data_IF_484357741009
#
_entry.id   IF_484357741009
#
_cell.length_a   1.000
_cell.length_b   1.000
_cell.length_c   1.000
_cell.angle_alpha   90.00
_cell.angle_beta   90.00
_cell.angle_gamma   90.00
#
_symmetry.space_group_name_H-M   'P 1'
#
loop_
_entity.id
_entity.type
_entity.pdbx_description
1 polymer ?
#
# COMPACT_ATOMS: atom_id res chain seq x y z
N UNK A 1 11.25 1.97 16.58
CA UNK A 1 12.03 0.52 17.08
C UNK A 1 12.29 0.52 18.63
N UNK A 2 11.52 -0.19 19.76
CA UNK A 2 12.45 -0.14 20.74
C UNK A 2 13.53 -0.70 20.75
N UNK A 3 14.80 0.17 20.84
CA UNK A 3 16.06 -1.04 21.20
C UNK A 3 16.05 -1.74 22.27
N UNK A 4 15.92 -3.00 22.34
CA UNK A 4 15.83 -3.66 23.34
C UNK A 4 17.48 -4.30 23.57
N UNK A 5 17.46 -2.83 24.74
CA UNK A 5 18.88 -2.39 25.31
C UNK A 5 18.33 -3.16 27.13
N UNK A 6 18.17 -4.31 27.40
CA UNK A 6 18.45 -4.72 28.62
C UNK A 6 17.32 -5.47 29.69
N UNK A 7 17.63 -6.28 29.81
CA UNK A 7 17.17 -7.99 29.85
C UNK A 7 16.16 -8.67 29.07
N UNK A 8 15.32 -8.38 28.42
CA UNK A 8 14.07 -9.32 27.81
C UNK A 8 14.68 -9.56 26.58
N UNK A 9 15.48 -10.84 26.69
CA UNK A 9 15.85 -11.15 25.40
C UNK A 9 15.32 -12.34 25.91
N UNK A 10 14.65 -13.24 24.62
CA UNK A 10 13.55 -14.70 24.14
C UNK A 10 14.80 -15.44 23.72
N UNK A 11 16.42 -16.19 24.71
CA UNK A 11 17.17 -16.73 23.74
C UNK A 11 17.21 -17.77 23.41
N UNK A 12 15.63 -18.44 23.68
CA UNK A 12 15.67 -19.70 22.92
C UNK A 12 14.46 -19.25 21.31
N UNK A 13 14.25 -17.94 21.13
CA UNK A 13 13.45 -17.75 19.86
C UNK A 13 14.51 -18.03 19.32
N UNK A 14 14.16 -18.79 17.35
CA UNK A 14 14.94 -18.60 16.22
C UNK A 14 13.96 -18.21 15.70
N UNK A 15 14.33 -17.29 14.12
CA UNK A 15 13.82 -17.41 13.39
C UNK A 15 12.95 -18.49 12.25
N UNK A 16 11.89 -18.59 11.91
CA UNK A 16 11.43 -19.35 10.69
C UNK A 16 12.40 -19.16 9.67
N UNK A 17 12.66 -20.54 8.79
CA UNK A 17 12.90 -20.61 7.65
C UNK A 17 11.84 -20.99 6.91
N UNK A 18 12.00 -20.12 5.69
CA UNK A 18 10.75 -20.79 4.66
C UNK A 18 11.39 -19.71 3.74
N UNK A 19 11.48 -20.57 2.03
CA UNK A 19 12.40 -20.88 0.99
C UNK A 19 13.34 -19.93 1.24
N UNK A 20 14.12 -20.55 1.98
CA UNK A 20 15.79 -20.25 1.95
C UNK A 20 15.65 -18.94 2.80
N UNK A 21 14.76 -18.26 3.35
CA UNK A 21 14.78 -16.71 3.81
C UNK A 21 14.52 -17.20 4.90
N UNK A 22 15.28 -16.18 6.28
CA UNK A 22 15.01 -16.78 7.79
C UNK A 22 13.85 -15.24 7.76
N UNK A 23 12.88 -15.57 8.80
CA UNK A 23 11.80 -14.75 9.01
C UNK A 23 11.50 -14.89 10.50
N UNK A 24 11.42 -13.88 11.23
CA UNK A 24 10.55 -13.26 12.47
C UNK A 24 8.88 -12.53 12.29
N UNK A 25 8.10 -13.09 12.62
CA UNK A 25 6.64 -12.44 12.36
C UNK A 25 6.68 -11.76 13.60
N UNK A 26 6.26 -10.16 13.42
CA UNK A 26 6.28 -9.23 14.20
C UNK A 26 4.82 -8.70 13.55
N UNK A 27 3.96 -8.68 14.96
CA UNK A 27 2.46 -8.12 14.65
C UNK A 27 2.11 -7.16 15.67
N UNK A 28 1.32 -6.51 15.45
CA UNK A 28 0.70 -5.16 16.31
C UNK A 28 -0.48 -5.69 16.77
N UNK A 29 -0.64 -6.23 17.73
CA UNK A 29 -2.48 -6.72 18.13
C UNK A 29 -3.18 -5.52 18.69
N UNK A 30 -2.36 -4.81 18.92
CA UNK A 30 -3.45 -3.75 19.36
C UNK A 30 -2.43 -2.32 19.70
N UNK A 31 -2.92 -0.75 19.09
CA UNK A 31 -1.95 -0.06 19.20
C UNK A 31 -2.60 0.98 20.17
N UNK A 32 -1.67 2.20 20.58
CA UNK A 32 -1.89 3.59 21.66
C UNK A 32 -3.39 3.91 21.35
N UNK A 33 -4.14 3.91 20.33
CA UNK A 33 -5.36 4.42 19.92
C UNK A 33 -6.70 4.70 21.43
N UNK A 34 -6.42 3.34 21.82
CA UNK A 34 -7.50 3.08 22.38
C UNK A 34 -7.18 2.96 24.08
N UNK A 35 -7.21 4.24 24.87
CA UNK A 35 -6.87 3.76 26.08
C UNK A 35 -8.36 3.75 27.16
N UNK A 36 -8.39 3.17 28.34
CA UNK A 36 -7.18 2.75 29.00
C UNK A 36 -5.88 1.89 28.52
N UNK A 37 -6.33 0.99 27.72
CA UNK A 37 -5.48 -0.45 27.45
C UNK A 37 -4.46 -0.28 26.86
N UNK A 38 -3.33 -0.62 27.37
CA UNK A 38 -2.11 -1.02 27.07
C UNK A 38 -1.46 -1.38 25.40
N UNK A 39 -0.86 -0.91 25.15
CA UNK A 39 -0.29 -1.10 23.56
C UNK A 39 -0.28 -2.55 23.35
N UNK A 40 0.11 -2.86 22.62
CA UNK A 40 0.41 -5.09 22.13
C UNK A 40 1.06 -5.75 21.40
N UNK A 41 1.97 -5.60 21.28
CA UNK A 41 2.85 -6.18 19.99
C UNK A 41 3.08 -7.81 20.26
N UNK A 42 2.56 -8.78 19.39
CA UNK A 42 3.25 -10.07 19.74
C UNK A 42 4.38 -10.59 18.51
N UNK A 43 5.43 -11.50 18.98
CA UNK A 43 6.49 -11.76 18.08
C UNK A 43 6.27 -13.47 18.53
N UNK A 44 6.20 -14.16 17.10
CA UNK A 44 6.16 -15.40 16.99
C UNK A 44 7.60 -15.53 16.17
N UNK A 45 8.16 -16.94 16.37
CA UNK A 45 9.48 -17.75 15.79
C UNK A 45 8.80 -19.19 16.60
N UNK A 46 10.41 -20.04 16.07
CA UNK A 46 10.16 -21.55 16.77
C UNK A 46 11.31 -21.71 17.87
N UNK A 47 11.61 -22.17 18.74
CA UNK A 47 12.27 -22.90 19.89
C UNK A 47 13.76 -23.02 18.94
N UNK A 48 14.31 -23.12 19.61
CA UNK A 48 15.99 -23.28 18.78
C UNK A 48 15.93 -25.03 18.81
N UNK A 49 15.70 -25.44 20.07
CA UNK A 49 15.83 -26.86 20.62
C UNK A 49 14.66 -27.75 19.78
N UNK A 50 13.41 -27.53 20.29
CA UNK A 50 12.34 -28.36 20.00
C UNK A 50 11.46 -28.20 18.80
N UNK A 51 11.61 -26.98 17.67
CA UNK A 51 11.35 -26.70 16.22
C UNK A 51 9.77 -26.10 16.68
N UNK A 52 9.17 -26.20 17.51
CA UNK A 52 7.83 -25.54 18.11
C UNK A 52 7.22 -24.08 17.84
N UNK A 53 6.37 -23.55 17.87
CA UNK A 53 6.39 -22.52 18.07
C UNK A 53 6.45 -21.62 18.97
N UNK A 54 7.14 -20.39 19.14
CA UNK A 54 7.20 -19.60 20.27
C UNK A 54 6.50 -18.37 20.44
N UNK A 55 5.86 -18.28 21.47
CA UNK A 55 4.92 -16.82 21.10
C UNK A 55 5.76 -16.08 22.30
N UNK A 56 5.65 -14.50 22.06
CA UNK A 56 6.73 -14.08 22.74
C UNK A 56 5.79 -12.45 23.23
N UNK A 57 4.56 -11.73 23.68
CA UNK A 57 3.81 -10.96 24.34
C UNK A 57 4.43 -9.88 24.52
N UNK A 58 4.38 -8.47 24.40
CA UNK A 58 5.15 -7.43 25.26
C UNK A 58 4.40 -5.99 24.49
N UNK A 59 4.67 -5.33 25.59
CA UNK A 59 4.40 -3.79 25.27
C UNK A 59 5.78 -3.16 24.23
N UNK A 60 5.09 -2.58 23.09
CA UNK A 60 5.82 -2.21 22.27
C UNK A 60 6.29 -1.06 22.68
N UNK A 61 6.19 0.38 23.62
CA UNK A 61 6.36 1.49 23.94
C UNK A 61 7.42 0.80 25.20
N UNK A 62 7.15 0.00 26.00
CA UNK A 62 8.00 -0.11 27.42
C UNK A 62 8.83 -1.30 27.36
N UNK A 63 9.03 -1.97 26.17
CA UNK A 63 9.62 -3.32 26.04
C UNK A 63 9.49 -4.49 27.51
N UNK A 64 8.61 -4.18 28.10
CA UNK A 64 7.60 -5.23 28.95
C UNK A 64 7.22 -6.05 28.60
N UNK A 65 7.36 -7.39 29.01
CA UNK A 65 6.35 -8.96 28.90
C UNK A 65 4.71 -7.79 29.15
N UNK A 66 3.79 -8.50 28.77
CA UNK A 66 2.79 -8.65 29.20
C UNK A 66 1.79 -9.33 30.44
N UNK A 67 1.21 -8.90 31.62
CA UNK A 67 0.73 -10.03 32.71
C UNK A 67 0.71 -10.95 32.16
N UNK A 68 1.34 -11.99 32.69
CA UNK A 68 1.17 -13.71 32.69
C UNK A 68 1.82 -14.49 31.57
N UNK A 69 2.33 -13.39 30.83
CA UNK A 69 3.61 -13.83 29.45
C UNK A 69 4.82 -13.90 30.32
N UNK A 70 5.27 -15.38 29.97
CA UNK A 70 6.78 -15.95 30.40
C UNK A 70 7.55 -15.00 30.03
N UNK A 71 8.76 -14.73 30.71
CA UNK A 71 10.01 -14.27 30.30
C UNK A 71 10.46 -14.80 28.73
N UNK A 72 10.56 -15.66 29.17
CA UNK A 72 11.05 -17.05 28.45
C UNK A 72 10.32 -17.02 26.78
N UNK A 73 8.82 -16.61 26.85
CA UNK A 73 7.82 -16.98 25.86
C UNK A 73 6.94 -17.99 26.23
N UNK A 74 5.57 -18.36 25.31
CA UNK A 74 5.12 -19.22 25.61
C UNK A 74 5.26 -20.44 24.52
N UNK A 75 5.59 -21.33 24.79
CA UNK A 75 5.38 -22.43 23.70
C UNK A 75 4.28 -23.04 23.39
N UNK A 76 4.11 -22.51 22.15
CA UNK A 76 3.03 -23.69 21.45
C UNK A 76 3.43 -25.10 21.11
N UNK A 77 2.80 -26.03 21.69
CA UNK A 77 3.73 -27.13 21.74
C UNK A 77 3.50 -27.68 20.31
N UNK A 78 3.25 -27.11 19.01
CA UNK A 78 2.95 -27.24 17.51
C UNK A 78 4.16 -26.93 17.13
N UNK A 79 4.27 -27.19 15.54
CA UNK A 79 5.02 -26.80 14.83
C UNK A 79 3.96 -25.38 14.18
N UNK A 80 4.14 -24.58 13.41
CA UNK A 80 3.80 -23.69 13.37
C UNK A 80 3.62 -23.41 11.86
N UNK A 81 2.89 -23.86 10.85
CA UNK A 81 2.48 -23.83 9.64
C UNK A 81 2.37 -22.73 8.64
N UNK A 82 1.47 -21.60 9.62
CA UNK A 82 0.80 -20.22 9.38
C UNK A 82 0.72 -19.54 9.78
N UNK A 83 0.30 -18.49 10.23
CA UNK A 83 0.11 -16.76 11.05
C UNK A 83 -0.98 -15.83 10.08
N UNK A 84 -1.71 -16.13 10.87
CA UNK A 84 -2.55 -14.62 10.70
C UNK A 84 -3.18 -13.84 11.27
N UNK A 85 -2.90 -12.44 11.20
CA UNK A 85 -3.55 -11.64 12.23
C UNK A 85 -5.11 -11.16 11.75
N UNK A 86 -6.07 -10.91 12.57
CA UNK A 86 -7.36 -10.72 12.21
C UNK A 86 -7.53 -9.51 12.23
N UNK A 87 -8.51 -8.97 11.34
CA UNK A 87 -8.98 -7.93 11.25
C UNK A 87 -9.84 -7.15 12.55
N UNK A 88 -11.17 -8.01 12.67
CA UNK A 88 -11.45 -7.94 13.44
C UNK A 88 -10.62 -7.56 15.00
N UNK A 89 -11.70 -7.14 15.96
CA UNK A 89 -11.09 -6.79 17.49
C UNK A 89 -12.33 -7.50 18.23
N UNK A 90 -11.37 -8.27 19.27
CA UNK A 90 -12.32 -8.35 20.56
C UNK A 90 -13.19 -6.73 21.73
N UNK A 91 -13.69 -7.30 22.57
CA UNK A 91 -14.28 -6.59 23.08
C UNK A 91 -12.76 -5.13 24.15
N UNK A 92 -11.56 -5.82 24.16
CA UNK A 92 -10.58 -4.82 24.95
C UNK A 92 -9.90 -4.51 23.07
N UNK A 93 -10.41 -4.43 21.73
CA UNK A 93 -9.69 -3.59 20.82
C UNK A 93 -8.49 -4.41 20.33
N UNK A 94 -8.19 -5.50 20.51
CA UNK A 94 -7.02 -6.56 20.80
C UNK A 94 -7.76 -7.07 19.36
N UNK A 95 -6.77 -7.49 18.63
CA UNK A 95 -7.07 -8.15 17.02
C UNK A 95 -6.36 -9.81 17.25
N UNK A 96 -7.09 -10.54 17.73
CA UNK A 96 -6.34 -12.38 17.76
C UNK A 96 -5.70 -12.52 16.15
N UNK A 97 -4.78 -13.65 16.76
CA UNK A 97 -4.00 -14.32 16.18
C UNK A 97 -4.49 -15.99 16.13
N UNK A 98 -4.56 -15.76 14.60
CA UNK A 98 -4.58 -17.44 14.50
C UNK A 98 -3.75 -18.40 13.58
N UNK A 99 -3.04 -18.98 14.27
CA UNK A 99 -2.06 -20.28 13.88
C UNK A 99 -2.65 -21.62 13.09
N UNK A 100 -2.06 -21.86 12.66
CA UNK A 100 -2.26 -22.98 11.73
C UNK A 100 -0.92 -23.91 11.76
N UNK A 101 -1.33 -25.09 12.49
CA UNK A 101 0.05 -26.36 13.09
C UNK A 101 0.27 -27.45 11.73
N UNK A 102 1.06 -28.27 12.41
CA UNK A 102 1.51 -29.05 11.22
C UNK A 102 0.60 -30.10 11.20
N UNK A 103 -0.76 -30.15 12.08
CA UNK A 103 -1.32 -31.53 12.35
C UNK A 103 -2.61 -30.96 11.68
N UNK A 104 -2.57 -29.73 11.05
CA UNK A 104 -4.07 -28.88 10.55
C UNK A 104 -4.88 -28.65 11.73
N UNK A 105 -4.19 -28.39 12.61
CA UNK A 105 -5.39 -27.89 13.55
C UNK A 105 -4.73 -26.21 13.17
N UNK A 106 -5.99 -25.11 13.99
CA UNK A 106 -6.06 -23.89 13.95
C UNK A 106 -6.02 -23.85 15.70
N UNK A 107 -5.01 -22.53 16.19
CA UNK A 107 -4.90 -22.15 17.25
C UNK A 107 -5.02 -20.37 17.13
N UNK A 108 -5.80 -20.09 18.36
CA UNK A 108 -6.13 -19.08 18.67
C UNK A 108 -5.23 -18.07 19.54
N UNK A 109 -4.95 -17.35 19.66
CA UNK A 109 -4.36 -15.94 20.78
C UNK A 109 -4.69 -14.92 20.46
N UNK A 110 -5.74 -14.26 21.92
CA UNK A 110 -5.59 -15.27 23.19
C UNK A 110 -6.61 -15.94 23.18
N UNK A 111 -6.41 -17.18 23.88
CA UNK A 111 -7.58 -18.07 23.75
C UNK A 111 -9.36 -17.92 24.30
N UNK A 112 -9.11 -16.61 24.97
CA UNK A 112 -10.52 -15.76 25.01
C UNK A 112 -11.37 -15.45 23.57
N UNK A 113 -10.50 -15.26 22.81
CA UNK A 113 -11.36 -15.08 21.11
C UNK A 113 -11.63 -16.26 20.59
N UNK A 114 -11.35 -17.50 21.27
CA UNK A 114 -12.09 -18.79 20.23
C UNK A 114 -13.27 -18.34 19.97
N UNK A 115 -14.45 -17.97 20.31
CA UNK A 115 -15.89 -17.92 20.35
C UNK A 115 -16.27 -16.93 19.15
N UNK A 116 -15.46 -16.32 19.31
CA UNK A 116 -15.35 -14.77 17.66
C UNK A 116 -14.75 -15.52 16.77
N UNK A 117 -13.95 -16.15 16.67
CA UNK A 117 -12.89 -17.08 15.48
C UNK A 117 -14.21 -18.29 14.94
N UNK A 118 -14.42 -18.81 15.61
CA UNK A 118 -15.77 -19.69 15.74
C UNK A 118 -16.59 -19.37 15.15
N UNK A 119 -17.33 -18.20 15.08
CA UNK A 119 -18.22 -17.44 14.04
C UNK A 119 -18.21 -16.72 12.89
N UNK A 120 -16.46 -16.57 12.76
CA UNK A 120 -15.84 -16.20 11.66
C UNK A 120 -15.35 -17.29 10.73
N UNK A 121 -15.04 -18.53 11.46
CA UNK A 121 -14.82 -19.41 10.67
C UNK A 121 -15.17 -19.85 9.19
N UNK A 122 -16.43 -19.57 8.98
CA UNK A 122 -16.80 -19.44 7.29
C UNK A 122 -16.25 -18.69 6.28
N UNK A 123 -15.41 -17.39 6.90
CA UNK A 123 -14.90 -16.74 6.32
C UNK A 123 -13.25 -16.51 5.82
N UNK A 124 -12.81 -17.41 6.81
CA UNK A 124 -11.49 -17.38 7.20
C UNK A 124 -10.80 -18.73 6.32
N UNK A 125 -9.82 -18.32 5.62
CA UNK A 125 -9.18 -18.98 4.68
C UNK A 125 -7.56 -18.49 4.75
N UNK A 126 -6.78 -19.88 4.91
CA UNK A 126 -5.35 -19.98 4.58
C UNK A 126 -5.01 -20.98 3.67
N UNK A 127 -3.81 -20.75 3.34
CA UNK A 127 -2.75 -21.59 2.27
C UNK A 127 -1.42 -21.81 2.73
N UNK A 128 -0.66 -23.13 2.66
CA UNK A 128 0.08 -23.47 2.72
C UNK A 128 0.71 -23.53 1.06
N UNK A 129 2.36 -23.38 0.86
CA UNK A 129 3.48 -23.91 -0.27
C UNK A 129 3.94 -24.58 -0.05
N UNK A 130 4.30 -25.90 -0.63
CA UNK A 130 5.76 -26.20 -0.32
C UNK A 130 6.44 -26.15 -1.80
N UNK A 131 7.57 -26.09 -1.63
CA UNK A 131 8.78 -25.65 -2.45
C UNK A 131 8.87 -27.02 -3.06
N UNK A 132 9.11 -28.11 -2.28
CA UNK A 132 9.89 -29.35 -2.95
C UNK A 132 8.61 -29.77 -3.79
N UNK A 133 7.56 -29.86 -3.53
CA UNK A 133 6.42 -30.48 -4.19
C UNK A 133 6.02 -29.43 -5.82
N UNK A 134 6.24 -27.98 -5.57
CA UNK A 134 5.33 -26.71 -6.38
C UNK A 134 4.50 -27.36 -6.07
N UNK A 135 3.53 -27.30 -4.85
CA UNK A 135 2.11 -27.37 -4.81
C UNK A 135 1.72 -26.05 -3.54
N UNK A 136 0.77 -25.73 -4.12
CA UNK A 136 0.09 -24.95 -3.07
C UNK A 136 -1.45 -25.63 -3.03
N UNK A 137 -1.57 -25.50 -1.44
CA UNK A 137 -2.86 -25.94 -0.87
C UNK A 137 -3.37 -25.00 -0.03
N UNK A 138 -4.81 -24.81 -0.47
CA UNK A 138 -5.80 -23.89 0.02
C UNK A 138 -6.51 -24.91 1.39
N UNK A 139 -6.85 -23.99 2.57
CA UNK A 139 -7.64 -24.66 3.81
C UNK A 139 -8.50 -23.99 3.82
N UNK A 140 -9.66 -24.27 4.11
CA UNK A 140 -10.82 -23.45 5.05
C UNK A 140 -11.08 -24.11 6.68
N UNK A 141 -11.44 -23.05 7.31
CA UNK A 141 -11.48 -23.46 8.84
C UNK A 141 -12.76 -24.06 9.14
N UNK A 142 -13.14 -25.33 9.54
CA UNK A 142 -14.18 -26.05 10.05
C UNK A 142 -14.49 -26.12 11.87
N UNK A 143 -15.16 -25.83 12.10
CA UNK A 143 -15.52 -26.68 14.04
C UNK A 143 -16.00 -27.68 13.85
N UNK A 144 -15.11 -28.95 14.38
CA UNK A 144 -15.54 -30.26 14.59
C UNK A 144 -14.98 -30.14 16.33
N UNK A 145 -15.99 -30.58 16.96
CA UNK A 145 -16.07 -30.78 18.47
C UNK A 145 -15.32 -29.85 19.38
N UNK A 146 -15.75 -28.58 19.17
CA UNK A 146 -15.09 -27.23 19.34
C UNK A 146 -13.57 -27.42 19.41
N UNK A 147 -13.44 -27.76 18.50
CA UNK A 147 -11.70 -27.38 17.84
C UNK A 147 -12.21 -26.74 16.35
N UNK A 148 -10.80 -26.31 15.98
CA UNK A 148 -10.66 -25.56 14.75
C UNK A 148 -9.62 -26.16 14.09
N UNK A 149 -10.46 -26.59 13.11
CA UNK A 149 -9.63 -27.53 11.96
C UNK A 149 -9.82 -27.09 10.78
N UNK A 150 -8.30 -27.74 9.96
CA UNK A 150 -7.91 -27.01 8.44
C UNK A 150 -8.14 -28.18 7.75
N UNK A 151 -9.53 -27.70 6.59
CA UNK A 151 -9.90 -28.96 5.73
C UNK A 151 -9.17 -28.25 4.27
N UNK A 152 -8.81 -29.21 3.72
CA UNK A 152 -8.55 -28.97 2.37
C UNK A 152 -9.50 -28.48 1.42
N UNK A 153 -9.44 -27.50 0.48
CA UNK A 153 -10.63 -26.78 -0.55
C UNK A 153 -9.55 -27.20 -1.73
N UNK A 154 -8.87 -26.93 -1.95
CA UNK A 154 -8.47 -26.91 -3.17
C UNK A 154 -6.48 -27.55 -3.19
N UNK A 155 -5.83 -27.99 -3.93
CA UNK A 155 -4.61 -28.15 -4.39
C UNK A 155 -4.07 -27.67 -5.63
N UNK A 156 -3.10 -26.61 -6.03
CA UNK A 156 -2.67 -26.99 -7.13
C UNK A 156 -1.06 -27.10 -7.67
N UNK A 157 -1.12 -27.66 -8.62
CA UNK A 157 0.04 -27.57 -9.38
C UNK A 157 0.58 -26.95 -10.32
N UNK A 158 1.78 -25.93 -9.98
CA UNK A 158 2.23 -24.41 -10.64
C UNK A 158 2.95 -24.90 -11.99
N UNK A 159 2.47 -26.13 -12.85
CA UNK A 159 3.14 -26.47 -14.04
C UNK A 159 1.78 -26.27 -15.47
N UNK A 160 0.87 -26.00 -15.11
CA UNK A 160 -0.41 -25.97 -16.29
C UNK A 160 -0.66 -24.13 -16.50
N UNK A 161 -0.94 -24.35 -18.46
CA UNK A 161 -1.01 -22.90 -18.83
C UNK A 161 -2.52 -22.59 -19.35
N UNK A 162 -2.83 -21.20 -19.15
CA UNK A 162 -3.84 -21.19 -20.13
C UNK A 162 -4.08 -19.19 -19.70
N UNK A 163 -4.10 -18.95 -21.36
CA UNK A 163 -4.25 -17.51 -22.17
C UNK A 163 -5.41 -16.57 -22.37
N UNK A 164 -5.27 -15.41 -22.23
CA UNK A 164 -5.84 -15.01 -23.46
C UNK A 164 -6.35 -12.87 -23.09
N UNK A 165 -6.08 -12.40 -24.32
CA UNK A 165 -6.11 -10.96 -24.49
C UNK A 165 -7.06 -9.88 -24.38
N UNK A 166 -6.70 -8.81 -25.10
CA UNK A 166 -7.39 -7.30 -24.43
C UNK A 166 -8.41 -6.20 -25.52
N UNK A 167 -9.46 -5.64 -25.39
CA UNK A 167 -9.47 -4.66 -26.17
C UNK A 167 -9.77 -3.26 -25.51
N UNK A 168 -10.32 -2.55 -26.20
CA UNK A 168 -9.95 -0.45 -25.49
C UNK A 168 -11.54 -0.47 -25.04
N UNK A 169 -11.30 0.15 -23.74
CA UNK A 169 -12.58 0.29 -22.71
C UNK A 169 -11.36 1.49 -21.52
N UNK A 170 -11.97 2.36 -20.85
CA UNK A 170 -13.06 2.01 -19.65
C UNK A 170 -12.34 1.08 -18.75
N UNK A 171 -11.34 1.19 -18.05
CA UNK A 171 -10.55 0.04 -17.39
C UNK A 171 -10.59 0.30 -16.29
N UNK A 172 -11.75 -0.27 -15.39
CA UNK A 172 -11.83 -0.54 -13.61
C UNK A 172 -10.66 -1.39 -13.56
N UNK A 173 -9.83 -1.26 -12.03
CA UNK A 173 -8.98 -1.96 -11.26
C UNK A 173 -9.46 -3.52 -10.77
N UNK A 174 -8.83 -4.05 -11.35
CA UNK A 174 -9.27 -5.57 -11.09
C UNK A 174 -8.77 -5.66 -9.40
N UNK A 175 -9.58 -5.62 -8.25
CA UNK A 175 -8.73 -5.69 -7.12
C UNK A 175 -9.37 -7.00 -6.27
N UNK A 176 -8.42 -8.01 -6.09
CA UNK A 176 -8.80 -9.08 -5.25
C UNK A 176 -7.78 -9.51 -4.01
N UNK A 177 -8.74 -9.09 -3.01
CA UNK A 177 -7.44 -8.82 -1.79
C UNK A 177 -6.94 -10.51 -1.44
N UNK A 178 -7.17 -11.01 -1.91
CA UNK A 178 -7.11 -12.60 -2.00
C UNK A 178 -6.01 -13.30 -2.96
N UNK A 179 -5.10 -12.31 -3.54
CA UNK A 179 -4.39 -12.49 -4.84
C UNK A 179 -2.72 -13.06 -4.07
N UNK A 180 -2.48 -14.06 -4.15
CA UNK A 180 -0.93 -14.04 -3.83
C UNK A 180 -0.49 -14.55 -5.56
N UNK A 181 1.03 -13.55 -5.44
CA UNK A 181 2.10 -13.72 -6.34
C UNK A 181 2.85 -14.53 -6.06
N UNK A 182 2.74 -15.72 -6.82
CA UNK A 182 4.06 -17.13 -7.16
C UNK A 182 5.04 -16.83 -7.89
N UNK A 183 6.36 -17.04 -7.54
CA UNK A 183 7.48 -17.20 -8.76
C UNK A 183 8.16 -18.45 -8.68
N UNK A 184 8.07 -18.67 -9.53
CA UNK A 184 8.74 -20.31 -9.61
C UNK A 184 10.15 -19.99 -10.57
N UNK A 185 11.30 -20.46 -10.06
CA UNK A 185 12.52 -20.21 -10.52
C UNK A 185 12.74 -22.08 -11.18
N UNK A 186 13.67 -21.60 -12.61
CA UNK A 186 13.77 -23.47 -12.68
C UNK A 186 14.79 -23.60 -13.95
N UNK A 187 15.46 -23.80 -14.38
CA UNK A 187 16.38 -24.55 -15.66
C UNK A 187 15.62 -25.95 -16.29
N UNK A 188 15.68 -25.23 -17.56
CA UNK A 188 14.85 -26.20 -18.77
C UNK A 188 15.85 -27.24 -19.05
N UNK A 189 15.53 -28.42 -19.50
CA UNK A 189 16.52 -29.60 -20.01
C UNK A 189 17.01 -29.06 -20.97
N UNK A 190 17.08 -28.10 -21.52
CA UNK A 190 18.40 -27.33 -22.20
C UNK A 190 19.71 -26.61 -21.65
N UNK A 191 19.68 -27.00 -20.12
CA UNK A 191 20.11 -26.27 -19.05
C UNK A 191 20.04 -24.74 -19.47
N UNK A 192 18.99 -24.01 -19.95
CA UNK A 192 18.54 -22.44 -19.63
C UNK A 192 17.54 -21.82 -18.87
N UNK A 193 17.77 -21.08 -18.13
CA UNK A 193 16.95 -20.53 -16.83
C UNK A 193 15.47 -20.06 -17.51
N UNK A 194 14.77 -20.34 -16.40
CA UNK A 194 13.34 -19.43 -16.40
C UNK A 194 12.99 -19.07 -15.31
N UNK A 195 11.89 -18.28 -15.65
CA UNK A 195 11.45 -17.72 -14.46
C UNK A 195 9.47 -17.52 -15.12
N UNK A 196 8.90 -18.00 -14.27
CA UNK A 196 7.56 -18.29 -13.95
C UNK A 196 6.78 -17.39 -12.78
N UNK A 197 5.60 -16.72 -13.51
CA UNK A 197 4.93 -15.79 -12.59
C UNK A 197 3.56 -16.29 -12.47
N UNK A 198 2.89 -16.19 -11.24
CA UNK A 198 1.41 -17.10 -11.54
C UNK A 198 0.54 -16.47 -10.18
N UNK A 199 0.05 -15.56 -11.26
CA UNK A 199 -1.08 -14.92 -9.40
C UNK A 199 -2.27 -15.90 -9.75
N UNK A 200 -2.64 -15.86 -8.21
CA UNK A 200 -3.33 -17.08 -7.75
C UNK A 200 -4.21 -16.61 -6.95
N UNK A 201 -6.06 -16.82 -6.91
CA UNK A 201 -6.47 -16.38 -6.00
C UNK A 201 -6.42 -17.51 -4.79
N UNK A 202 -6.38 -17.12 -3.25
CA UNK A 202 -5.79 -17.84 -2.24
C UNK A 202 -6.93 -18.76 -1.46
N UNK A 203 -8.42 -18.12 -1.90
CA UNK A 203 -9.60 -18.87 -1.57
C UNK A 203 -10.29 -19.96 -2.67
N UNK A 204 -9.93 -19.76 -3.60
CA UNK A 204 -10.27 -20.37 -4.79
C UNK A 204 -9.59 -21.62 -5.47
N UNK A 205 -7.92 -21.64 -5.25
CA UNK A 205 -7.30 -21.81 -6.24
C UNK A 205 -7.11 -21.57 -7.51
N UNK A 206 -7.79 -20.60 -8.04
CA UNK A 206 -7.74 -20.12 -9.62
C UNK A 206 -6.80 -19.44 -9.81
N UNK A 207 -6.12 -20.03 -10.65
CA UNK A 207 -5.28 -19.22 -11.90
C UNK A 207 -5.84 -17.72 -12.18
N UNK A 208 -5.53 -16.75 -12.09
CA UNK A 208 -5.80 -15.04 -12.50
C UNK A 208 -5.05 -15.04 -13.60
N UNK A 209 -3.99 -14.99 -13.52
CA UNK A 209 -2.87 -15.12 -14.76
C UNK A 209 -1.86 -15.98 -14.56
N UNK A 210 -0.83 -16.12 -16.11
CA UNK A 210 0.43 -16.48 -15.70
C UNK A 210 1.30 -15.81 -16.93
N UNK A 211 2.58 -16.07 -16.24
CA UNK A 211 3.73 -15.22 -17.28
C UNK A 211 5.08 -16.32 -17.15
N UNK A 212 5.52 -16.26 -18.39
CA UNK A 212 6.83 -17.10 -18.58
C UNK A 212 7.77 -16.59 -19.51
N UNK A 213 8.86 -16.50 -18.61
CA UNK A 213 10.42 -15.53 -18.79
C UNK A 213 11.27 -16.82 -19.66
N UNK A 214 11.44 -16.88 -20.65
CA UNK A 214 12.71 -17.97 -21.36
C UNK A 214 13.81 -17.05 -20.99
N UNK A 215 14.94 -18.08 -21.07
CA UNK A 215 16.58 -17.40 -20.14
C UNK A 215 16.86 -16.26 -19.42
N UNK A 216 16.04 -16.67 -18.36
CA UNK A 216 15.90 -15.89 -17.29
C UNK A 216 16.41 -16.51 -15.99
N UNK A 217 17.00 -15.44 -15.00
CA UNK A 217 17.29 -16.21 -13.56
C UNK A 217 17.24 -15.36 -13.06
N UNK A 218 16.78 -15.37 -11.55
CA UNK A 218 17.39 -15.08 -10.47
C UNK A 218 18.21 -14.16 -9.69
N UNK A 219 18.47 -13.35 -8.57
CA UNK A 219 17.06 -13.46 -7.90
C UNK A 219 15.78 -12.06 -8.18
N UNK A 220 14.98 -13.21 -8.61
CA UNK A 220 13.56 -11.98 -8.68
C UNK A 220 13.32 -11.68 -7.39
N UNK A 221 12.93 -10.12 -7.48
CA UNK A 221 12.56 -8.95 -6.57
C UNK A 221 10.97 -9.18 -7.04
N UNK A 222 10.25 -9.03 -6.16
CA UNK A 222 8.25 -9.18 -6.76
C UNK A 222 7.89 -7.77 -5.70
N UNK A 223 7.23 -7.23 -5.96
CA UNK A 223 6.25 -6.28 -5.05
C UNK A 223 4.73 -6.56 -5.84
N UNK A 224 3.62 -6.85 -5.14
CA UNK A 224 2.04 -6.92 -5.55
C UNK A 224 1.77 -5.68 -4.63
N UNK A 225 0.89 -4.87 -5.17
CA UNK A 225 0.19 -4.02 -4.38
C UNK A 225 -1.28 -3.65 -5.36
N UNK A 226 -1.89 -3.49 -4.40
CA UNK A 226 -3.48 -2.92 -5.32
C UNK A 226 -4.05 -4.22 -6.16
N UNK A 227 -3.75 -3.37 -7.55
CA UNK A 227 -4.00 -3.90 -8.96
C UNK A 227 -2.79 -4.31 -9.82
N UNK A 228 -1.85 -3.79 -9.52
CA UNK A 228 0.04 -4.00 -10.09
C UNK A 228 0.88 -4.92 -9.34
N UNK A 229 1.67 -5.15 -9.70
CA UNK A 229 2.77 -6.33 -9.32
C UNK A 229 4.06 -5.76 -10.55
N UNK A 230 4.91 -5.68 -9.86
CA UNK A 230 6.35 -5.31 -10.26
C UNK A 230 7.17 -6.08 -9.92
N UNK A 231 8.08 -6.53 -10.83
CA UNK A 231 9.10 -7.78 -10.42
C UNK A 231 10.69 -7.41 -11.21
N UNK A 232 11.68 -7.87 -10.83
CA UNK A 232 13.03 -7.46 -11.65
C UNK A 232 13.60 -8.90 -11.65
N UNK A 233 14.16 -9.35 -12.91
CA UNK A 233 15.03 -10.83 -13.16
C UNK A 233 16.37 -10.16 -13.90
N UNK A 234 16.40 -10.93 -13.96
CA UNK A 234 18.05 -11.00 -14.83
C UNK A 234 18.11 -12.00 -16.10
N UNK A 235 17.62 -10.86 -17.09
CA UNK A 235 17.65 -11.50 -18.75
C UNK A 235 18.83 -12.19 -19.21
N UNK A 236 19.11 -13.26 -19.00
CA UNK A 236 20.54 -14.03 -19.73
C UNK A 236 20.69 -13.97 -21.02
N UNK A 237 19.88 -13.95 -22.14
CA UNK A 237 19.91 -13.36 -23.67
C UNK A 237 20.50 -12.50 -23.42
N UNK A 238 20.17 -11.07 -22.79
CA UNK A 238 20.27 -10.05 -23.25
C UNK A 238 21.29 -9.24 -22.34
N UNK A 239 21.79 -10.07 -21.30
CA UNK A 239 22.83 -9.73 -19.98
C UNK A 239 22.49 -8.62 -19.43
N UNK A 240 21.14 -8.37 -19.16
CA UNK A 240 20.97 -7.26 -18.55
C UNK A 240 19.95 -7.57 -17.63
N UNK A 241 19.74 -6.71 -16.48
CA UNK A 241 18.47 -6.63 -15.42
C UNK A 241 16.82 -6.14 -16.16
N UNK A 242 16.22 -6.78 -16.33
CA UNK A 242 14.50 -6.53 -16.60
C UNK A 242 13.76 -5.65 -15.42
N UNK A 243 13.02 -5.26 -15.46
CA UNK A 243 11.88 -4.79 -14.73
C UNK A 243 10.22 -5.05 -15.42
N UNK A 244 9.77 -6.19 -14.98
CA UNK A 244 8.69 -6.37 -15.04
C UNK A 244 7.33 -6.07 -14.47
N UNK A 245 5.82 -5.39 -14.99
CA UNK A 245 4.88 -4.74 -14.75
C UNK A 245 3.81 -5.56 -15.29
N UNK A 246 3.02 -5.64 -14.19
CA UNK A 246 1.80 -6.11 -14.44
C UNK A 246 0.59 -5.39 -13.68
N UNK A 247 -0.50 -5.09 -14.85
CA UNK A 247 -1.63 -4.10 -14.20
C UNK A 247 -3.08 -5.12 -14.39
N UNK A 248 -3.81 -5.44 -13.29
CA UNK A 248 -5.29 -5.87 -13.68
C UNK A 248 -6.48 -5.02 -13.87
N UNK A 249 -7.15 -5.19 -14.66
CA UNK A 249 -8.72 -4.51 -15.01
C UNK A 249 -9.81 -5.64 -15.21
N UNK A 250 -10.61 -5.13 -14.40
CA UNK A 250 -11.70 -5.81 -14.90
C UNK A 250 -12.57 -5.89 -15.80
N UNK A 251 -12.22 -4.09 -16.56
CA UNK A 251 -12.86 -3.93 -17.68
C UNK A 251 -13.92 -2.82 -18.15
N UNK A 252 -14.72 -3.00 -18.97
CA UNK A 252 -15.86 -1.42 -19.09
C UNK A 252 -16.86 -1.18 -18.17
N UNK A 253 -17.04 -2.69 -17.18
CA UNK A 253 -18.15 -2.92 -16.37
C UNK A 253 -17.61 -3.70 -14.68
N UNK A 254 -17.73 -3.07 -14.26
CA UNK A 254 -17.41 -2.90 -12.39
C UNK A 254 -18.59 -3.98 -12.29
N UNK A 255 -18.11 -5.73 -12.11
CA UNK A 255 -19.27 -6.46 -11.87
C UNK A 255 -19.86 -6.25 -10.33
N UNK A 256 -18.99 -5.41 -9.30
CA UNK A 256 -19.82 -5.04 -8.15
C UNK A 256 -19.24 -4.13 -7.52
N UNK A 257 -19.79 -3.14 -7.23
CA UNK A 257 -19.24 -1.73 -6.85
C UNK A 257 -18.90 -1.79 -5.48
N UNK A 258 -19.79 -2.67 -4.64
CA UNK A 258 -19.90 -2.86 -2.82
C UNK A 258 -18.99 -3.44 -2.55
N UNK A 259 -18.94 -4.74 -3.01
CA UNK A 259 -17.96 -6.26 -1.98
C UNK A 259 -17.53 -6.55 -3.36
N UNK A 260 -15.83 -7.24 -2.91
CA UNK A 260 -15.66 -8.51 -3.98
C UNK A 260 -15.99 -9.72 -2.90
N UNK A 261 -15.67 -10.63 -3.92
CA UNK A 261 -15.70 -11.83 -2.87
C UNK A 261 -15.26 -12.89 -4.05
N UNK A 262 -14.51 -14.07 -3.67
CA UNK A 262 -13.44 -14.87 -4.40
C UNK A 262 -14.06 -16.26 -4.19
N UNK A 263 -15.32 -15.93 -4.43
CA UNK A 263 -16.35 -17.61 -4.26
C UNK A 263 -17.71 -16.87 -5.60
N UNK A 264 -17.42 -15.57 -5.68
CA UNK A 264 -18.29 -14.87 -6.82
C UNK A 264 -17.30 -14.00 -7.73
N UNK A 265 -16.27 -14.84 -8.08
CA UNK A 265 -14.99 -13.64 -9.00
C UNK A 265 -15.75 -13.08 -9.94
N UNK A 266 -15.28 -11.50 -10.36
CA UNK A 266 -15.52 -11.09 -11.69
C UNK A 266 -15.01 -11.35 -12.57
N UNK A 267 -15.32 -11.57 -13.95
CA UNK A 267 -14.74 -11.84 -15.11
C UNK A 267 -13.02 -11.82 -15.33
N UNK A 268 -12.49 -13.14 -15.38
CA UNK A 268 -10.97 -12.86 -16.02
C UNK A 268 -10.62 -11.99 -16.41
N UNK A 269 -9.40 -11.02 -15.67
CA UNK A 269 -9.16 -9.70 -15.57
C UNK A 269 -8.03 -9.65 -17.10
N UNK A 270 -8.59 -8.03 -17.20
CA UNK A 270 -7.46 -7.75 -18.46
C UNK A 270 -6.11 -7.06 -17.87
N UNK A 271 -5.15 -8.60 -18.35
CA UNK A 271 -3.92 -8.14 -17.93
C UNK A 271 -2.90 -7.57 -18.84
N UNK A 272 -2.63 -5.63 -18.78
CA UNK A 272 -1.64 -4.95 -19.17
C UNK A 272 -0.20 -6.17 -18.71
N UNK A 273 0.94 -5.34 -19.60
CA UNK A 273 1.77 -5.95 -19.18
C UNK A 273 3.28 -5.37 -20.27
N UNK A 274 4.16 -5.13 -19.67
CA UNK A 274 5.15 -4.13 -20.13
C UNK A 274 6.59 -4.59 -19.42
N UNK A 275 7.47 -4.95 -20.10
CA UNK A 275 8.76 -4.59 -19.54
C UNK A 275 9.60 -3.09 -19.84
N UNK A 276 10.76 -3.50 -19.07
CA UNK A 276 11.55 -2.22 -18.98
C UNK A 276 13.11 -2.61 -18.45
N UNK A 277 13.86 -1.71 -18.88
CA UNK A 277 15.74 -2.19 -18.76
C UNK A 277 16.15 -1.19 -17.38
N UNK A 278 16.58 -2.10 -16.47
CA UNK A 278 16.74 -1.17 -14.99
C UNK A 278 18.62 -1.23 -15.27
N UNK A 279 18.95 -0.12 -15.63
CA UNK A 279 20.36 0.25 -15.89
C UNK A 279 21.00 0.19 -14.40
N UNK A 280 21.28 -1.27 -13.93
CA UNK A 280 22.18 -1.55 -13.26
C UNK A 280 21.57 -3.01 -12.17
N UNK A 281 22.51 -3.25 -11.22
CA UNK A 281 21.80 -4.22 -9.91
C UNK A 281 20.92 -3.98 -9.05
N UNK A 282 20.03 -4.80 -8.89
CA UNK A 282 19.38 -4.14 -7.60
C UNK A 282 19.89 -5.03 -6.27
N UNK A 283 19.51 -4.78 -5.33
CA UNK A 283 19.67 -5.14 -4.13
C UNK A 283 18.73 -5.93 -3.02
N UNK A 284 17.56 -4.69 -3.51
CA UNK A 284 16.57 -5.18 -2.70
C UNK A 284 15.58 -4.34 -3.60
N UNK A 285 14.14 -4.67 -3.48
CA UNK A 285 13.24 -3.42 -4.30
C UNK A 285 12.01 -3.51 -2.96
N UNK A 286 11.04 -2.02 -2.78
CA UNK A 286 10.19 -2.44 -1.71
C UNK A 286 9.25 -1.27 -2.47
N UNK A 287 8.04 -1.78 -2.64
CA UNK A 287 6.77 -0.26 -2.74
C UNK A 287 6.53 0.11 -1.68
N UNK A 288 6.52 1.79 -1.65
CA UNK A 288 5.89 2.89 -0.72
C UNK A 288 4.25 2.70 -1.19
N UNK A 289 3.62 2.70 0.31
CA UNK A 289 2.53 3.17 0.23
C UNK A 289 2.48 4.40 1.39
N UNK A 290 2.25 6.16 0.91
CA UNK A 290 1.99 6.80 1.29
C UNK A 290 0.21 6.67 0.69
N UNK A 291 -0.94 7.59 1.76
CA UNK A 291 -2.01 7.14 2.19
C UNK A 291 -3.22 7.28 0.55
N UNK A 292 -2.43 7.95 -0.49
CA UNK A 292 -2.71 8.26 -1.78
C UNK A 292 -1.24 8.56 -3.40
N UNK A 293 -0.14 8.27 -2.80
CA UNK A 293 0.65 8.23 -3.62
C UNK A 293 1.62 7.01 -3.39
N UNK A 294 2.04 6.47 -4.70
CA UNK A 294 2.70 5.28 -4.79
C UNK A 294 4.11 5.66 -5.48
N UNK A 295 5.30 5.28 -4.58
CA UNK A 295 6.55 5.43 -5.66
C UNK A 295 7.60 4.47 -5.21
N UNK A 296 8.10 3.67 -6.27
CA UNK A 296 8.53 2.25 -5.79
C UNK A 296 10.09 2.89 -5.42
N UNK A 297 10.65 2.36 -4.40
CA UNK A 297 11.76 2.40 -3.61
C UNK A 297 13.06 1.11 -4.51
N UNK A 298 14.30 1.65 -4.92
CA UNK A 298 15.08 0.63 -5.60
C UNK A 298 16.70 0.64 -4.42
N UNK A 299 16.80 0.07 -3.82
CA UNK A 299 18.20 -0.36 -3.64
C UNK A 299 19.23 -0.46 -4.32
N UNK A 300 20.21 0.23 -4.57
CA UNK A 300 21.18 -0.09 -5.39
C UNK A 300 22.48 -0.88 -5.17
N UNK A 301 23.05 -1.43 -5.83
CA UNK A 301 24.46 -2.55 -5.19
C UNK A 301 25.42 -1.52 -4.42
N UNK A 302 25.63 0.23 -5.16
CA UNK A 302 26.43 1.05 -4.90
C UNK A 302 25.85 1.43 -3.77
N UNK A 303 25.06 1.16 -2.98
CA UNK A 303 24.38 1.71 -1.66
C UNK A 303 23.51 2.72 -1.59
N UNK A 304 23.19 3.65 -2.22
CA UNK A 304 22.41 4.48 -3.18
C UNK A 304 20.61 4.36 -2.97
N UNK A 305 19.69 4.30 -2.57
CA UNK A 305 18.24 4.08 -2.27
C UNK A 305 17.78 5.49 -3.29
N UNK A 306 17.41 4.80 -4.58
CA UNK A 306 16.48 5.33 -5.85
C UNK A 306 14.98 5.48 -5.25
N UNK A 307 14.37 6.32 -5.45
CA UNK A 307 12.61 6.18 -5.68
C UNK A 307 12.61 6.72 -7.44
N UNK A 308 11.69 6.04 -7.88
CA UNK A 308 11.15 6.77 -9.17
C UNK A 308 9.33 6.32 -8.97
N UNK A 309 9.09 7.17 -9.28
CA UNK A 309 7.73 7.46 -9.61
C UNK A 309 6.92 6.03 -10.42
N UNK A 310 5.89 5.61 -10.16
CA UNK A 310 4.73 4.17 -10.50
C UNK A 310 4.62 4.45 -11.93
N UNK A 311 4.48 6.33 -12.59
CA UNK A 311 4.04 6.11 -13.65
C UNK A 311 5.28 5.99 -14.94
N UNK A 312 6.44 6.23 -14.53
CA UNK A 312 7.62 5.46 -15.35
C UNK A 312 7.58 3.61 -15.33
N UNK A 313 6.68 3.28 -14.69
CA UNK A 313 6.38 1.82 -14.73
C UNK A 313 4.73 1.27 -15.00
N UNK A 314 4.49 2.13 -16.16
CA UNK A 314 2.99 1.87 -16.33
C UNK A 314 3.28 1.19 -17.38
N UNK A 315 2.28 -0.31 -17.71
CA UNK A 315 2.15 -1.05 -19.01
C UNK A 315 1.71 -0.48 -20.22
N UNK A 316 0.69 0.65 -19.69
CA UNK A 316 0.14 1.29 -21.44
C UNK A 316 0.81 2.57 -22.03
N UNK A 317 1.91 2.91 -21.71
CA UNK A 317 2.88 3.55 -22.00
C UNK A 317 2.85 3.09 -23.79
N UNK A 318 2.90 3.92 -24.57
CA UNK A 318 2.82 3.77 -25.76
C UNK A 318 3.74 3.79 -26.53
N UNK A 319 4.72 2.44 -27.44
CA UNK A 319 5.78 3.17 -28.24
C UNK A 319 5.88 4.73 -28.83
N UNK A 320 4.83 4.59 -29.80
CA UNK A 320 3.94 6.16 -30.44
C UNK A 320 2.69 6.72 -29.93
N UNK A 321 2.85 7.57 -29.34
CA UNK A 321 1.84 8.20 -28.42
C UNK A 321 0.53 8.95 -29.64
N UNK A 322 -0.73 8.49 -29.46
CA UNK A 322 -1.79 9.26 -30.06
C UNK A 322 -2.28 10.14 -29.60
N UNK A 323 -3.65 10.94 -30.30
CA UNK A 323 -3.95 11.79 -29.22
C UNK A 323 -4.42 11.63 -28.10
N UNK A 324 -5.28 10.78 -27.88
CA UNK A 324 -5.80 10.11 -26.85
C UNK A 324 -4.88 10.21 -25.30
N UNK A 325 -3.76 9.02 -26.00
CA UNK A 325 -2.43 9.22 -24.80
C UNK A 325 -2.35 10.16 -24.60
N UNK A 326 -2.19 11.48 -25.19
CA UNK A 326 -1.68 12.70 -24.49
C UNK A 326 -2.66 13.59 -23.84
N UNK A 327 -3.97 13.65 -24.24
CA UNK A 327 -4.88 14.13 -23.09
C UNK A 327 -4.95 13.31 -22.01
N UNK A 328 -4.57 12.06 -21.66
CA UNK A 328 -4.44 11.45 -20.38
C UNK A 328 -3.36 11.23 -19.45
N UNK A 329 -2.25 12.54 -20.26
CA UNK A 329 -0.67 12.29 -20.41
C UNK A 329 0.25 11.20 -20.16
N UNK A 330 0.05 10.41 -20.85
CA UNK A 330 0.89 9.25 -20.83
C UNK A 330 2.11 9.55 -21.20
N UNK A 331 2.82 9.17 -20.71
CA UNK A 331 4.38 9.27 -21.24
C UNK A 331 5.05 8.14 -22.32
N UNK A 332 5.57 8.45 -23.47
CA UNK A 332 5.53 7.41 -24.23
C UNK A 332 6.86 6.53 -23.64
N UNK A 333 6.66 5.22 -24.45
CA UNK A 333 7.27 3.94 -24.13
C UNK A 333 9.17 4.55 -24.00
N UNK A 334 9.41 4.32 -23.08
CA UNK A 334 11.14 4.77 -23.08
C UNK A 334 12.04 2.94 -22.40
N UNK A 335 12.09 2.07 -23.20
CA UNK A 335 13.06 1.12 -22.57
C UNK A 335 13.86 1.20 -21.15
N UNK A 336 14.57 1.79 -21.18
CA UNK A 336 15.59 2.13 -20.24
C UNK A 336 14.66 3.42 -19.45
N UNK A 337 14.76 2.69 -18.19
CA UNK A 337 14.65 3.49 -16.80
C UNK A 337 14.97 4.55 -16.57
N UNK A 338 15.45 6.26 -16.81
CA UNK A 338 16.28 6.85 -15.80
C UNK A 338 16.25 6.52 -14.13
N UNK A 339 18.10 7.30 -13.60
CA UNK A 339 18.30 7.18 -12.93
C UNK A 339 18.81 8.36 -12.51
N UNK A 340 18.27 9.05 -12.12
CA UNK A 340 18.56 10.80 -11.64
C UNK A 340 19.25 10.45 -10.36
N UNK A 341 20.16 11.63 -10.10
CA UNK A 341 21.17 11.51 -9.00
C UNK A 341 20.46 12.14 -8.24
N UNK A 342 19.53 12.99 -8.02
CA UNK A 342 18.29 14.03 -7.55
C UNK A 342 17.40 13.07 -6.79
N UNK A 343 16.94 11.74 -7.40
CA UNK A 343 16.09 10.77 -6.51
C UNK A 343 16.52 9.92 -5.95
N UNK A 344 17.78 10.32 -5.96
CA UNK A 344 18.79 8.96 -4.94
C UNK A 344 18.59 9.49 -3.23
N UNK A 345 17.61 8.84 -1.76
CA UNK A 345 16.88 9.78 -0.81
C UNK A 345 18.56 9.70 -0.14
N UNK A 346 19.28 8.77 0.24
CA UNK A 346 20.47 8.92 1.15
C UNK A 346 21.28 9.79 0.50
N UNK A 347 21.41 10.62 -0.49
CA UNK A 347 22.83 11.05 -1.34
C UNK A 347 23.92 10.80 -0.78
N UNK A 348 25.10 11.50 0.37
CA UNK A 348 26.39 10.80 0.37
C UNK A 348 26.37 9.57 1.42
N UNK A 349 25.18 9.12 2.28
CA UNK A 349 25.20 8.02 3.03
C UNK A 349 24.58 6.84 2.46
N UNK A 350 25.99 6.38 1.89
CA UNK A 350 25.65 5.28 1.01
C UNK A 350 25.71 3.56 2.23
N UNK A 351 24.54 3.17 1.79
CA UNK A 351 23.82 2.00 2.90
C UNK A 351 24.10 0.47 2.37
N UNK A 352 25.29 -0.43 2.67
CA UNK A 352 25.53 -0.95 1.75
C UNK A 352 24.78 -2.30 2.15
N UNK A 353 25.14 -3.77 1.41
CA UNK A 353 24.04 -4.88 1.75
C UNK A 353 22.67 -4.75 2.57
N UNK A 354 21.88 -3.99 1.58
CA UNK A 354 20.57 -3.35 2.12
C UNK A 354 19.88 -5.14 2.17
N UNK A 355 18.69 -5.60 2.98
CA UNK A 355 18.38 -6.62 3.34
C UNK A 355 16.86 -6.46 2.83
N UNK A 356 16.45 -5.37 3.01
CA UNK A 356 15.26 -5.03 3.36
C UNK A 356 14.87 -3.29 3.49
N UNK A 357 13.84 -2.71 2.71
CA UNK A 357 13.52 -1.67 2.91
C UNK A 357 11.93 -1.94 3.91
N UNK A 358 11.80 -0.63 4.57
CA UNK A 358 10.25 -0.84 5.29
C UNK A 358 9.66 0.65 5.50
N UNK A 359 8.52 0.60 4.80
CA UNK A 359 7.92 2.06 4.93
C UNK A 359 6.50 2.04 5.86
N UNK A 360 6.69 3.72 6.42
CA UNK A 360 5.13 3.67 7.14
C UNK A 360 4.40 4.54 7.07
N UNK A 361 3.67 4.73 6.83
CA UNK A 361 2.06 5.74 6.75
C UNK A 361 3.15 6.73 7.49
N UNK A 362 2.76 8.20 7.56
CA UNK A 362 3.42 9.11 8.50
C UNK A 362 1.44 9.52 9.02
N UNK A 363 1.64 10.61 9.82
CA UNK A 363 0.40 11.00 10.28
C UNK A 363 -0.16 12.14 9.11
N UNK A 364 0.85 12.34 8.22
CA UNK A 364 0.80 13.63 7.08
C UNK A 364 0.72 12.86 6.18
N UNK A 365 -0.28 13.01 5.26
CA UNK A 365 -0.75 12.29 3.78
C UNK A 365 0.21 12.35 3.29
N UNK A 366 1.30 13.77 3.23
CA UNK A 366 2.32 13.50 2.51
C UNK A 366 3.92 13.17 2.65
N UNK A 367 3.48 12.32 3.71
CA UNK A 367 5.06 12.34 4.27
C UNK A 367 4.87 10.55 4.23
N UNK A 368 5.80 9.76 4.51
CA UNK A 368 6.21 8.58 5.06
C UNK A 368 7.40 8.03 5.08
N UNK A 369 7.75 7.57 6.29
CA UNK A 369 9.07 7.16 6.90
C UNK A 369 9.48 6.14 6.19
N UNK A 370 11.01 6.03 5.92
CA UNK A 370 11.38 4.63 5.32
C UNK A 370 12.61 4.68 6.04
N UNK A 371 12.66 2.89 6.22
CA UNK A 371 14.18 2.55 7.14
C UNK A 371 14.43 1.57 6.19
N UNK A 372 15.72 1.72 5.67
CA UNK A 372 16.33 0.39 5.20
C UNK A 372 16.98 -0.03 6.27
N UNK A 373 17.60 -1.69 5.97
CA UNK A 373 18.00 -2.35 7.01
C UNK A 373 19.29 -3.07 6.48
N UNK A 374 19.96 -3.66 6.93
CA UNK A 374 21.02 -4.58 6.08
C UNK A 374 21.92 -4.52 7.40
N UNK A 375 23.08 -4.45 6.66
CA UNK A 375 24.69 -3.82 7.49
C UNK A 375 24.53 -3.12 7.88
N UNK A 376 23.56 -1.91 7.63
CA UNK A 376 23.99 -0.49 8.35
C UNK A 376 22.10 -0.21 8.33
N UNK A 377 22.02 0.51 9.12
CA UNK A 377 20.71 0.91 9.46
C UNK A 377 20.58 2.45 8.81
N UNK A 378 19.71 3.01 7.78
CA UNK A 378 19.34 4.15 7.48
C UNK A 378 17.99 4.74 7.51
N UNK A 379 17.57 5.40 8.34
CA UNK A 379 15.80 6.05 8.06
C UNK A 379 16.03 7.61 7.45
N UNK A 380 15.07 7.68 6.79
CA UNK A 380 14.65 9.21 6.26
C UNK A 380 12.94 8.91 6.32
N UNK A 381 12.34 10.36 5.91
CA UNK A 381 10.92 10.81 5.72
C UNK A 381 11.15 11.34 4.72
N UNK A 382 10.27 10.59 3.65
CA UNK A 382 10.36 11.10 2.08
C UNK A 382 8.67 11.84 2.12
N UNK A 383 8.98 12.40 0.43
CA UNK A 383 7.67 13.23 0.08
C UNK A 383 7.21 12.98 -1.22
N UNK A 384 6.58 12.16 -1.53
CA UNK A 384 6.64 11.91 -3.15
C UNK A 384 5.48 12.43 -3.68
N UNK A 385 4.86 13.75 -3.09
CA UNK A 385 3.91 14.34 -3.91
C UNK A 385 4.33 15.62 -3.07
N UNK A 386 5.55 16.03 -2.80
CA UNK A 386 5.64 17.18 -1.93
C UNK A 386 5.05 17.11 -0.80
N UNK A 387 5.11 18.36 0.16
CA UNK A 387 4.33 18.43 1.68
C UNK A 387 3.33 19.76 1.54
N UNK A 388 2.80 18.38 0.47
CA UNK A 388 0.72 19.86 0.16
C UNK A 388 0.28 20.09 1.30
N UNK A 389 0.24 19.13 2.12
CA UNK A 389 -0.32 19.31 3.69
C UNK A 389 0.18 20.26 4.50
N UNK A 390 1.82 20.66 4.23
CA UNK A 390 2.05 21.36 5.09
C UNK A 390 2.59 22.75 4.43
N UNK A 391 2.20 24.05 5.44
CA UNK A 391 2.52 25.04 4.83
C UNK A 391 3.93 24.57 4.48
N UNK A 392 4.61 25.81 3.02
CA UNK A 392 6.18 26.15 2.47
C UNK A 392 7.12 26.78 4.20
N UNK A 393 8.34 26.07 4.04
CA UNK A 393 9.30 26.46 4.91
C UNK A 393 9.47 28.19 4.66
N UNK A 394 9.41 28.51 3.47
CA UNK A 394 9.70 29.72 2.47
C UNK A 394 8.58 30.73 2.01
N UNK A 395 7.62 30.33 3.31
CA UNK A 395 6.49 31.03 3.02
C UNK A 395 6.22 32.50 4.61
N UNK A 396 6.41 33.18 2.88
CA UNK A 396 6.81 34.79 3.29
C UNK A 396 5.46 35.19 4.52
N UNK A 397 5.29 35.14 5.91
CA UNK A 397 4.58 35.51 6.50
C UNK A 397 4.62 36.89 6.63
N UNK A 398 5.40 37.93 6.48
CA UNK A 398 5.58 39.47 6.64
C UNK A 398 4.91 39.60 5.53
N UNK A 399 5.26 39.57 4.12
CA UNK A 399 4.45 39.95 3.22
C UNK A 399 2.94 39.97 3.19
N UNK A 400 2.36 38.95 3.80
CA UNK A 400 1.19 38.64 4.33
C UNK A 400 0.20 39.11 5.56
N UNK A 401 1.29 39.76 6.37
CA UNK A 401 1.20 40.93 7.57
C UNK A 401 0.92 42.00 7.17
N UNK A 402 2.01 42.56 6.14
CA UNK A 402 2.15 43.71 5.67
C UNK A 402 0.26 44.03 4.58
N UNK A 403 0.38 43.04 3.76
CA UNK A 403 -0.98 43.38 2.87
C UNK A 403 -1.91 43.35 4.06
N UNK A 404 -2.23 42.45 4.78
CA UNK A 404 -3.54 42.74 6.05
C UNK A 404 -3.61 43.86 6.66
N UNK A 405 -2.27 44.60 7.54
CA UNK A 405 -2.16 45.63 8.31
C UNK A 405 -2.24 46.46 6.68
N UNK A 406 -1.90 46.32 5.51
CA UNK A 406 -2.42 47.55 4.57
C UNK A 406 -3.25 47.57 4.32
N UNK A 407 -4.36 46.78 4.10
CA UNK A 407 -5.70 46.84 3.72
C UNK A 407 -6.79 47.16 4.71
N UNK A 408 -7.05 47.64 5.52
CA UNK A 408 -7.47 47.65 6.78
C UNK A 408 -7.19 49.07 6.96
N UNK A 409 -6.42 50.31 7.14
CA UNK A 409 -6.17 51.36 7.01
C UNK A 409 -6.95 51.96 5.62
N UNK A 410 -6.42 51.41 4.36
CA UNK A 410 -7.03 51.67 3.42
C UNK A 410 -8.59 51.36 2.89
N UNK A 411 -8.90 50.37 3.70
CA UNK A 411 -10.95 50.22 4.12
C UNK A 411 -11.44 50.79 4.56
N UNK A 412 -10.79 51.36 5.83
CA UNK A 412 -11.03 52.81 6.69
C UNK A 412 -11.46 53.80 5.99
N UNK A 413 -10.04 54.23 5.61
CA UNK A 413 -10.34 55.24 4.79
C UNK A 413 -10.80 55.21 3.22
N UNK A 414 -11.08 54.33 2.72
CA UNK A 414 -11.95 54.33 1.73
C UNK A 414 -13.76 54.62 2.33
N UNK A 415 -13.86 53.77 3.70
CA UNK A 415 -15.49 53.75 4.26
C UNK A 415 -15.50 55.59 4.91
N UNK A 416 -14.62 56.14 5.17
CA UNK A 416 -14.60 57.25 5.52
C UNK A 416 -15.07 58.32 4.15
N UNK A 417 -14.35 58.60 3.48
CA UNK A 417 -14.25 59.28 2.05
C UNK A 417 -15.70 58.90 1.28
N UNK A 418 -16.42 57.35 1.42
CA UNK A 418 -17.75 57.06 0.92
C UNK A 418 -18.49 57.49 1.67
N UNK A 419 -18.48 57.89 2.92
CA UNK A 419 -19.34 58.24 3.91
C UNK A 419 -19.36 59.79 3.93
N UNK A 420 -18.15 60.73 3.77
CA UNK A 420 -18.51 62.32 3.28
C UNK A 420 -18.83 62.53 1.72
N UNK A 421 -18.64 61.58 1.11
CA UNK A 421 -19.19 61.66 -0.29
C UNK A 421 -20.83 61.77 -0.93
N UNK A 422 -21.13 60.59 0.62
CA UNK A 422 -22.68 60.01 0.80
C UNK A 422 -22.99 61.27 1.13
N UNK A 423 -22.68 61.93 2.20
CA UNK A 423 -23.00 63.43 2.80
C UNK A 423 -23.37 64.67 1.50
N UNK A 424 -21.87 64.67 0.93
CA UNK A 424 -22.06 65.45 0.27
C UNK A 424 -23.06 65.46 -0.77
N UNK A 425 -23.27 64.65 -1.60
CA UNK A 425 -24.39 64.37 -2.06
C UNK A 425 -26.01 64.62 -1.99
N UNK A 426 -25.69 64.15 -0.60
CA UNK A 426 -27.00 64.62 0.20
C UNK A 426 -27.39 65.50 0.86
N UNK A 427 -26.11 66.14 1.12
CA UNK A 427 -26.48 68.05 1.06
C UNK A 427 -26.44 68.93 0.23
N UNK A 428 -26.30 68.87 -0.61
CA UNK A 428 -26.60 69.15 -2.13
C UNK A 428 -28.34 68.61 -2.52
N UNK A 429 -28.73 67.74 -2.33
CA UNK A 429 -30.38 67.19 -2.20
C UNK A 429 -30.73 68.58 -1.45
N UNK A 430 -30.31 69.02 -0.79
CA UNK A 430 -31.84 69.46 0.74
C UNK A 430 -31.42 71.05 -0.07
N UNK A 431 -31.14 71.86 -1.34
CA UNK A 431 -31.29 72.97 -1.35
C UNK A 431 -32.37 73.34 -2.48
N UNK A 432 -32.65 71.63 -2.69
CA UNK A 432 -33.66 72.08 -4.06
C UNK A 432 -35.18 71.50 -3.59
N UNK A 433 -36.25 72.19 -2.70
CA UNK A 433 -37.03 71.81 -2.17
C UNK A 433 -38.40 72.15 -3.43
N UNK A 434 -39.34 71.28 -3.48
CA UNK A 434 -40.78 71.51 -4.24
C UNK A 434 -40.81 71.23 -5.88
N UNK A 435 -40.97 70.04 -6.06
CA UNK A 435 -42.62 69.45 -6.40
C UNK A 435 -42.55 68.16 -6.29
N UNK A 436 -43.65 68.28 -5.17
CA UNK A 436 -44.83 66.80 -4.76
C UNK A 436 -44.91 66.02 -6.07
N UNK A 437 -45.04 64.74 -6.16
CA UNK A 437 -46.29 63.69 -6.90
C UNK A 437 -45.70 62.55 -5.94
N UNK A 438 -46.93 61.96 -4.97
CA UNK A 438 -47.10 60.61 -4.66
C UNK A 438 -46.98 59.74 -5.29
N UNK A 439 -46.43 58.23 -4.82
CA UNK A 439 -46.95 57.30 -4.72
C UNK A 439 -46.27 56.53 -4.26
N UNK A 440 -47.23 55.81 -3.10
CA UNK A 440 -46.82 54.66 -2.70
C UNK A 440 -46.10 52.91 -3.22
N UNK A 441 -45.59 52.69 -2.51
CA UNK A 441 -44.73 51.37 -2.53
C UNK A 441 -45.32 50.24 -1.40
N UNK A 442 -45.87 49.28 -1.92
CA UNK A 442 -46.27 48.37 -0.89
C UNK A 442 -45.72 47.59 -1.23
N UNK A 443 -45.32 46.17 0.14
CA UNK A 443 -44.90 44.91 0.30
C UNK A 443 -45.64 44.33 -0.18
N UNK A 444 -45.00 42.78 -1.20
CA UNK A 444 -45.65 41.33 -0.47
C UNK A 444 -44.59 40.48 -1.76
N UNK A 445 -43.92 39.59 -1.75
CA UNK A 445 -42.99 38.85 -2.84
C UNK A 445 -43.21 38.21 -3.74
N UNK A 446 -42.77 37.41 -4.63
CA UNK A 446 -42.68 35.90 -4.79
C UNK A 446 -41.86 35.51 -6.25
N UNK A 447 -41.06 34.34 -5.95
CA UNK A 447 -40.48 33.18 -6.57
C UNK A 447 -40.35 33.73 -8.52
N UNK A 448 -38.97 32.59 -8.38
CA UNK A 448 -38.93 31.54 -9.47
C UNK A 448 -38.41 32.10 -10.93
N UNK A 449 -37.07 31.45 -11.59
CA UNK A 449 -36.63 30.92 -12.49
C UNK A 449 -36.41 32.37 -13.93
N UNK A 450 -34.99 32.23 -14.05
CA UNK A 450 -34.29 31.45 -15.28
C UNK A 450 -32.79 31.05 -15.34
N UNK A 451 -32.17 29.89 -15.47
CA UNK A 451 -31.52 30.10 -16.48
C UNK A 451 -29.78 30.64 -17.12
N UNK A 452 -28.96 30.52 -16.29
CA UNK A 452 -27.59 31.33 -16.92
C UNK A 452 -26.57 29.91 -17.45
N UNK A 453 -26.39 30.03 -18.82
CA UNK A 453 -25.26 28.89 -19.22
C UNK A 453 -23.54 29.66 -19.15
N UNK A 454 -23.00 28.68 -18.99
CA UNK A 454 -21.64 29.78 -18.81
C UNK A 454 -20.79 29.24 -20.23
N UNK A 455 -20.12 30.71 -20.73
CA UNK A 455 -19.63 30.75 -22.10
C UNK A 455 -18.32 30.58 -21.59
N UNK A 456 -17.30 29.82 -22.54
CA UNK A 456 -15.85 29.34 -22.40
C UNK A 456 -15.25 30.70 -23.10
N UNK A 457 -13.94 30.85 -22.32
CA UNK A 457 -12.84 31.96 -22.88
C UNK A 457 -11.65 31.23 -23.29
N UNK A 458 -11.58 30.87 -24.73
CA UNK A 458 -10.12 30.59 -25.13
C UNK A 458 -9.19 31.65 -25.38
N UNK A 459 -7.78 31.43 -25.12
CA UNK A 459 -6.73 32.63 -25.31
C UNK A 459 -5.15 31.44 -25.61
N UNK A 460 -4.53 31.72 -26.61
CA UNK A 460 -3.84 30.43 -27.41
C UNK A 460 -2.67 29.85 -26.63
#
# INVERSE_FOLDING_TARGET
>A
MAAFSGSTSCPQMAPFIRFGHTAMLLYIQRTTAHFPHPPQGAVLGRHKLTGQGLLYVFNPITGKPVKGMPSGGEVINHEVLQVSLLSQMDDHYLRPIVLLDDKLQYHVYPASDLAMVQELSPSLYMFTADAATSTLTGYGMVVEDSKLLARELWSVNLQQQGIVLADRSVLYKYLNPNLAVVVAEGVDSASKGFVNVYLIDTVTGSFVFHCHHRRSRGPVRLEHSENWVTYSYWNEKNRRTEMAVLELYEGKKQSNATTFSSLDPPPSPLVMRQSYIFPGYLSCHLMRSCELVFMPSFALQTGGILELPKALLDPRRPIVPTPEHREEGIMPYMPELPKPYEAIINYNQSVYKIQGIHTAPAGLESTCLVLCYGLDLFYTRVNPSKMFDVLKEDFDLLLHQHRSVGHDPCLNHLAKTGREEGTKQSVEVRDCSVHSMCMCASVVPLSCDNQMTPRLAVGQ
#
